data_IF_405253655225
#
_entry.id   IF_405253655225
#
_cell.length_a   1.000
_cell.length_b   1.000
_cell.length_c   1.000
_cell.angle_alpha   90.00
_cell.angle_beta   90.00
_cell.angle_gamma   90.00
#
_symmetry.space_group_name_H-M   'P 1'
#
loop_
_entity.id
_entity.type
_entity.pdbx_description
1 polymer ?
#
# COMPACT_ATOMS: atom_id res chain seq x y z
N UNK A 1 7.19 28.94 16.82
CA UNK A 1 7.01 27.84 15.63
C UNK A 1 7.88 27.25 15.33
N UNK A 2 8.61 26.43 15.05
CA UNK A 2 9.37 25.79 14.36
C UNK A 2 8.99 24.38 13.38
N UNK A 3 9.54 24.49 12.23
CA UNK A 3 9.17 23.59 11.36
C UNK A 3 10.30 22.86 10.64
N UNK A 4 10.59 21.40 11.36
CA UNK A 4 11.95 21.00 11.13
C UNK A 4 11.93 19.31 10.59
N UNK A 5 12.44 18.24 10.71
CA UNK A 5 12.91 17.13 10.98
C UNK A 5 12.71 16.78 12.23
N UNK A 6 11.86 16.08 12.48
CA UNK A 6 11.60 15.45 13.85
C UNK A 6 12.51 14.98 14.40
N UNK A 7 12.74 14.93 15.79
CA UNK A 7 14.17 14.38 16.62
C UNK A 7 13.69 12.79 17.40
N UNK A 8 14.79 12.21 16.68
CA UNK A 8 14.42 11.30 17.56
C UNK A 8 14.01 10.68 18.76
N UNK A 9 14.04 11.51 19.67
CA UNK A 9 13.97 11.93 21.13
C UNK A 9 11.69 12.36 21.07
N UNK A 10 11.77 12.75 20.06
CA UNK A 10 10.35 13.23 19.91
C UNK A 10 9.52 12.73 19.17
N UNK A 11 9.43 11.39 18.70
CA UNK A 11 8.87 10.65 18.22
C UNK A 11 7.89 9.84 19.09
N UNK A 12 8.10 9.84 20.25
CA UNK A 12 6.95 9.19 21.11
C UNK A 12 6.35 10.21 21.37
N UNK A 13 6.03 11.29 21.39
CA UNK A 13 5.31 12.52 21.73
C UNK A 13 4.46 12.68 20.48
N UNK A 14 5.04 12.61 19.38
CA UNK A 14 4.44 12.60 17.58
C UNK A 14 3.45 11.76 17.59
N UNK A 15 3.73 10.02 18.24
CA UNK A 15 3.17 9.17 18.22
C UNK A 15 1.88 9.36 19.18
N UNK A 16 2.05 9.54 20.19
CA UNK A 16 0.88 10.12 21.45
C UNK A 16 -0.30 10.81 20.74
N UNK A 17 0.72 12.08 19.96
CA UNK A 17 -0.47 13.05 19.09
C UNK A 17 -1.23 12.54 18.50
N UNK A 18 -0.46 11.57 17.33
CA UNK A 18 -1.33 10.44 16.13
C UNK A 18 -1.92 9.74 16.80
N UNK A 19 -1.71 9.09 17.91
CA UNK A 19 -2.93 8.40 18.93
C UNK A 19 -3.79 9.03 19.31
N UNK A 20 -3.82 10.55 19.65
CA UNK A 20 -5.06 11.16 20.56
C UNK A 20 -6.10 11.35 19.41
N UNK A 21 -5.15 11.39 18.04
CA UNK A 21 -6.69 12.10 16.46
C UNK A 21 -6.96 11.15 16.00
N UNK A 22 -6.24 9.51 15.74
CA UNK A 22 -6.61 8.54 15.35
C UNK A 22 -7.36 7.50 15.52
N UNK A 23 -6.56 7.15 16.85
CA UNK A 23 -7.06 6.03 17.98
C UNK A 23 -7.97 6.39 18.92
N UNK A 24 -8.65 5.19 19.75
CA UNK A 24 -9.51 5.33 20.96
C UNK A 24 -8.43 4.88 21.93
N UNK A 25 -9.11 5.09 23.34
CA UNK A 25 -7.92 4.15 24.52
C UNK A 25 -8.39 2.62 24.51
N UNK A 26 -7.17 2.33 24.26
CA UNK A 26 -7.17 0.68 24.18
C UNK A 26 -7.14 0.02 22.93
N UNK A 27 -7.15 0.79 22.04
CA UNK A 27 -6.77 0.65 20.51
C UNK A 27 -5.12 0.15 20.41
N UNK A 28 -4.65 -0.61 19.77
CA UNK A 28 -3.08 -0.67 19.28
C UNK A 28 -2.43 0.94 18.94
N UNK A 29 -1.16 0.80 19.82
CA UNK A 29 -0.34 2.02 19.51
C UNK A 29 -0.28 2.42 17.94
N UNK A 30 -0.26 3.60 17.52
CA UNK A 30 0.26 4.34 16.53
C UNK A 30 1.46 4.11 15.98
N UNK A 31 2.42 3.93 17.00
CA UNK A 31 3.92 3.12 17.04
C UNK A 31 4.17 2.29 16.85
N UNK A 32 3.28 1.16 17.52
CA UNK A 32 3.35 -0.56 17.03
C UNK A 32 2.71 -0.51 15.46
N UNK A 33 1.76 0.08 15.57
CA UNK A 33 1.04 0.10 13.93
C UNK A 33 2.27 0.05 12.60
N UNK A 34 2.78 1.42 13.28
CA UNK A 34 3.63 2.57 11.96
C UNK A 34 4.82 2.20 12.18
N UNK A 35 5.53 0.96 13.04
CA UNK A 35 6.99 1.06 13.32
C UNK A 35 8.32 2.18 12.21
N UNK A 36 7.75 2.01 10.86
CA UNK A 36 8.88 2.57 9.68
C UNK A 36 8.12 4.66 9.98
N UNK A 37 7.03 4.91 10.50
CA UNK A 37 6.86 6.78 11.02
C UNK A 37 7.64 6.60 12.09
N UNK A 38 7.72 5.68 13.29
CA UNK A 38 7.77 6.18 14.52
C UNK A 38 9.44 5.78 14.99
N UNK A 39 9.69 4.64 14.28
CA UNK A 39 10.53 4.23 14.69
C UNK A 39 12.12 5.01 14.57
N UNK A 40 13.45 5.41 15.31
CA UNK A 40 14.76 6.18 15.24
C UNK A 40 14.96 5.76 13.52
N UNK A 41 15.81 6.28 12.55
CA UNK A 41 16.54 6.07 12.06
C UNK A 41 15.71 5.52 10.56
N UNK A 42 13.99 4.82 10.25
CA UNK A 42 13.37 4.36 9.54
C UNK A 42 12.59 5.67 8.70
N UNK A 43 12.50 7.04 9.41
CA UNK A 43 11.74 8.19 9.50
C UNK A 43 12.86 9.53 8.82
N UNK A 44 12.03 9.85 7.97
CA UNK A 44 11.93 11.21 7.16
C UNK A 44 11.37 12.29 7.84
N UNK A 45 10.95 12.05 8.75
CA UNK A 45 9.40 13.08 9.05
C UNK A 45 9.33 14.20 9.94
N UNK A 46 8.28 15.49 9.61
CA UNK A 46 8.53 16.83 9.82
C UNK A 46 7.30 16.79 11.01
N UNK A 47 7.48 17.93 11.86
CA UNK A 47 7.02 18.36 12.81
C UNK A 47 7.08 19.78 12.91
N UNK A 48 5.71 20.49 13.25
CA UNK A 48 5.79 21.80 13.62
C UNK A 48 5.95 21.63 15.66
N UNK A 49 7.15 22.47 16.11
CA UNK A 49 7.18 22.29 17.00
C UNK A 49 6.70 23.76 17.75
N UNK A 50 6.16 23.90 18.73
CA UNK A 50 6.01 24.95 19.51
C UNK A 50 7.21 25.45 20.33
N UNK A 51 7.12 26.53 21.04
CA UNK A 51 8.29 27.32 21.89
C UNK A 51 8.32 27.00 23.30
N UNK A 52 7.73 25.98 23.45
CA UNK A 52 7.25 24.67 25.10
C UNK A 52 7.92 23.68 24.60
N UNK A 53 8.28 23.56 23.46
CA UNK A 53 8.42 21.90 22.89
C UNK A 53 7.50 20.91 22.27
N UNK A 54 6.14 21.60 22.57
CA UNK A 54 4.98 20.25 22.47
C UNK A 54 4.82 20.49 20.99
N UNK A 55 5.16 19.46 20.51
CA UNK A 55 3.91 19.02 18.94
C UNK A 55 2.93 19.61 18.47
N UNK A 56 2.70 20.76 17.55
CA UNK A 56 1.71 21.27 16.91
C UNK A 56 0.82 20.08 15.86
N UNK A 57 2.53 20.35 15.28
CA UNK A 57 1.43 19.30 13.80
C UNK A 57 2.59 18.17 13.68
N UNK A 58 2.25 17.19 13.19
CA UNK A 58 3.35 15.95 12.61
C UNK A 58 2.84 15.27 11.15
N UNK A 59 3.70 15.18 10.15
CA UNK A 59 3.82 14.19 9.28
C UNK A 59 4.64 13.59 9.37
N UNK A 60 4.04 12.33 8.97
CA UNK A 60 4.86 10.85 8.70
C UNK A 60 5.45 10.81 7.04
N UNK A 61 6.94 10.50 6.82
CA UNK A 61 7.29 10.34 6.09
C UNK A 61 8.64 9.31 5.60
N UNK A 62 8.15 8.45 5.04
CA UNK A 62 8.94 6.97 4.67
C UNK A 62 9.50 6.78 2.98
N UNK A 63 10.59 6.81 3.26
CA UNK A 63 10.96 6.52 1.68
C UNK A 63 10.96 5.19 2.22
N UNK A 64 10.77 4.67 0.65
CA UNK A 64 10.43 3.13 -0.22
C UNK A 64 11.03 2.94 -1.16
N UNK A 65 10.99 1.46 -1.72
CA UNK A 65 11.48 1.31 -3.10
C UNK A 65 10.48 0.47 -3.89
N UNK A 66 9.69 0.82 -4.99
CA UNK A 66 8.79 0.15 -5.65
C UNK A 66 9.45 -0.44 -7.37
N UNK A 67 9.25 -1.68 -7.01
CA UNK A 67 9.38 -2.51 -8.35
C UNK A 67 8.26 -2.27 -9.36
N UNK A 68 8.64 -2.06 -10.40
CA UNK A 68 7.47 -2.59 -11.94
C UNK A 68 8.32 -2.97 -12.97
N UNK A 69 8.06 -4.11 -13.50
CA UNK A 69 8.52 -4.48 -14.02
C UNK A 69 9.80 -4.79 -14.34
N UNK A 70 10.73 -4.54 -15.40
CA UNK A 70 12.40 -3.88 -15.11
C UNK A 70 12.65 -2.99 -13.86
N UNK A 71 11.98 -1.65 -13.69
CA UNK A 71 12.08 -0.75 -13.10
C UNK A 71 11.76 -0.48 -11.67
N UNK A 72 13.07 0.24 -10.90
CA UNK A 72 12.82 0.35 -9.61
C UNK A 72 12.14 2.00 -9.62
N UNK A 73 11.27 2.27 -8.50
CA UNK A 73 10.76 3.66 -8.46
C UNK A 73 11.31 3.90 -6.81
N UNK A 74 12.38 4.81 -6.44
CA UNK A 74 12.40 5.98 -5.40
C UNK A 74 11.25 6.41 -4.76
N UNK A 75 10.38 6.05 -3.23
CA UNK A 75 9.48 6.83 -3.45
C UNK A 75 9.60 7.44 -2.05
N UNK A 76 8.45 8.20 -1.82
CA UNK A 76 7.87 8.34 -0.82
C UNK A 76 6.72 8.41 -0.06
N UNK A 77 6.10 7.67 1.07
CA UNK A 77 4.95 7.36 1.60
C UNK A 77 4.82 8.50 2.67
N UNK A 78 3.76 9.21 2.51
CA UNK A 78 3.00 10.15 3.89
C UNK A 78 2.22 9.21 4.20
N UNK A 79 2.02 9.22 5.81
CA UNK A 79 1.31 8.87 6.67
C UNK A 79 1.24 9.10 8.34
N UNK A 80 0.25 9.18 8.95
CA UNK A 80 0.20 9.82 10.17
C UNK A 80 -0.19 11.55 10.31
N UNK A 81 -0.37 11.25 9.50
CA UNK A 81 -0.49 13.24 9.42
C UNK A 81 -1.71 13.58 10.46
N UNK A 82 -1.44 14.52 11.32
CA UNK A 82 -1.78 15.07 12.69
C UNK A 82 -1.43 16.54 13.09
N UNK A 83 -2.45 17.51 12.88
CA UNK A 83 -2.14 18.83 13.74
C UNK A 83 -3.08 18.78 15.54
N UNK A 84 -2.41 19.26 16.24
CA UNK A 84 -3.20 19.37 17.32
C UNK A 84 -4.69 20.42 17.58
N UNK A 85 -5.56 20.26 18.18
CA UNK A 85 -6.52 20.57 17.65
C UNK A 85 -6.81 22.00 18.21
N UNK A 86 -5.28 22.59 19.36
CA UNK A 86 -5.27 24.24 19.57
C UNK A 86 -4.07 24.47 18.90
N UNK A 87 -3.40 23.96 17.63
CA UNK A 87 -3.01 24.58 16.80
C UNK A 87 -3.45 24.47 15.62
N UNK A 88 -4.96 23.99 15.52
CA UNK A 88 -5.53 23.80 13.93
C UNK A 88 -5.79 25.61 13.24
N UNK A 89 -5.89 25.08 11.79
CA UNK A 89 -6.33 26.75 11.49
C UNK A 89 -5.22 27.53 10.94
N UNK A 90 -4.02 27.39 11.55
CA UNK A 90 -2.63 27.99 11.21
C UNK A 90 -1.89 27.55 9.48
N UNK A 91 -2.55 26.76 9.49
CA UNK A 91 -1.72 25.89 7.68
C UNK A 91 -0.68 25.14 7.82
N UNK A 92 -0.58 25.14 9.26
CA UNK A 92 1.06 24.23 10.12
C UNK A 92 0.99 22.68 8.63
N UNK A 93 -0.20 22.04 8.68
CA UNK A 93 0.00 20.49 7.65
C UNK A 93 0.27 20.95 5.92
N UNK A 94 -0.06 21.60 5.96
CA UNK A 94 -0.01 22.94 4.33
C UNK A 94 1.74 22.70 4.27
N UNK A 95 2.38 23.40 5.40
CA UNK A 95 3.79 24.32 5.20
C UNK A 95 4.51 22.61 5.88
N UNK A 96 4.05 21.33 6.46
CA UNK A 96 4.90 20.43 6.58
C UNK A 96 5.01 19.57 5.25
N UNK A 97 3.47 19.52 4.76
CA UNK A 97 3.39 18.93 3.12
C UNK A 97 4.41 19.43 2.26
N UNK A 98 4.61 20.70 2.08
CA UNK A 98 5.94 21.45 1.43
C UNK A 98 7.34 20.65 1.31
N UNK A 99 7.57 21.30 2.87
CA UNK A 99 8.88 20.41 3.48
C UNK A 99 8.89 19.17 3.11
N UNK A 100 8.08 17.97 3.04
CA UNK A 100 7.99 16.40 2.89
C UNK A 100 7.99 16.30 1.09
N UNK A 101 7.64 17.57 -0.10
CA UNK A 101 7.85 17.46 -0.79
C UNK A 101 9.06 17.78 -1.61
N UNK A 102 9.74 18.83 -0.90
CA UNK A 102 11.32 19.62 -0.98
C UNK A 102 12.25 18.12 -0.73
N UNK A 103 11.67 17.85 0.57
CA UNK A 103 12.64 16.45 0.91
C UNK A 103 12.44 15.42 -0.03
N UNK A 104 11.79 14.81 -0.65
CA UNK A 104 11.22 13.68 -1.41
C UNK A 104 11.93 14.06 -2.61
N UNK A 105 11.84 15.36 -3.12
CA UNK A 105 12.58 15.61 -4.28
C UNK A 105 14.19 15.96 -4.33
N UNK A 106 14.79 16.45 -3.30
CA UNK A 106 16.26 16.14 -2.89
C UNK A 106 16.64 14.96 -2.60
N UNK A 107 16.04 14.01 -2.33
CA UNK A 107 16.74 12.73 -2.00
C UNK A 107 16.20 11.90 -3.32
N UNK A 108 15.75 12.42 -4.23
CA UNK A 108 15.95 11.38 -5.81
C UNK A 108 14.62 10.87 -5.91
N UNK A 109 13.79 10.68 -5.19
CA UNK A 109 12.14 10.38 -5.12
C UNK A 109 11.35 10.54 -6.42
N UNK A 110 10.80 10.00 -7.41
CA UNK A 110 10.27 10.02 -8.83
C UNK A 110 8.40 10.34 -7.80
N UNK A 111 7.75 9.67 -6.79
CA UNK A 111 6.71 10.30 -6.77
C UNK A 111 6.61 10.20 -4.75
N UNK A 112 5.53 10.43 -4.55
CA UNK A 112 5.11 10.69 -2.92
C UNK A 112 3.82 9.93 -2.92
N UNK A 113 3.62 9.28 -2.27
CA UNK A 113 1.90 8.49 -2.00
C UNK A 113 1.31 9.28 -0.74
N UNK A 114 -0.13 9.15 -0.97
CA UNK A 114 -0.50 9.63 0.38
C UNK A 114 -2.05 8.30 0.74
N UNK A 115 -1.87 8.43 1.97
CA UNK A 115 -3.12 7.18 2.58
C UNK A 115 -4.20 7.72 2.00
N UNK A 116 -4.75 9.11 1.43
CA UNK A 116 -5.73 9.72 1.96
C UNK A 116 -5.96 10.80 0.33
N UNK A 117 -7.11 11.33 0.45
CA UNK A 117 -7.66 11.94 -0.86
C UNK A 117 -8.03 13.41 -0.23
N UNK A 118 -7.77 13.99 0.87
CA UNK A 118 -8.06 14.94 1.36
C UNK A 118 -7.88 16.08 0.54
N UNK A 119 -8.87 17.48 0.76
CA UNK A 119 -8.15 18.34 0.13
C UNK A 119 -7.06 19.22 0.17
N UNK A 120 -6.32 19.01 1.67
CA UNK A 120 -4.80 19.19 1.50
C UNK A 120 -4.11 18.51 0.49
N UNK A 121 -4.47 17.25 0.16
CA UNK A 121 -3.45 16.39 -1.12
C UNK A 121 -3.50 17.16 -2.15
N UNK A 122 -4.66 17.07 -2.67
CA UNK A 122 -5.59 17.31 -4.02
C UNK A 122 -5.18 18.89 -4.44
N UNK A 123 -5.08 20.01 -3.30
CA UNK A 123 -4.19 21.09 -3.39
C UNK A 123 -3.12 20.95 -3.89
N UNK A 124 -2.20 20.08 -3.51
CA UNK A 124 -0.84 20.31 -3.86
C UNK A 124 -0.12 19.17 -4.37
N UNK A 125 -1.46 18.79 -5.33
CA UNK A 125 -1.31 18.20 -7.08
C UNK A 125 -1.57 16.32 -6.84
N UNK A 126 -1.95 16.24 -5.38
CA UNK A 126 -1.75 14.80 -5.96
C UNK A 126 -3.13 14.34 -6.29
N UNK A 127 -3.42 13.10 -6.98
CA UNK A 127 -4.71 12.58 -7.78
C UNK A 127 -4.63 10.92 -7.52
N UNK A 128 -5.36 10.28 -7.43
CA UNK A 128 -5.64 9.07 -7.54
C UNK A 128 -5.13 8.72 -8.99
N UNK A 129 -4.75 7.37 -8.40
CA UNK A 129 -3.86 6.58 -9.83
C UNK A 129 -4.09 5.17 -10.24
N UNK A 130 -3.39 4.71 -11.04
CA UNK A 130 -3.73 3.06 -11.20
C UNK A 130 -5.28 2.76 -11.65
N UNK A 131 -5.02 1.64 -11.32
CA UNK A 131 -6.69 0.83 -11.82
C UNK A 131 -6.78 -0.51 -10.73
N UNK A 132 -7.80 -0.90 -9.98
CA UNK A 132 -7.88 -1.99 -9.54
C UNK A 132 -9.33 -2.69 -9.22
N UNK A 133 -9.52 -3.89 -9.18
CA UNK A 133 -10.81 -4.39 -9.26
C UNK A 133 -11.26 -5.21 -8.06
N UNK A 134 -12.08 -4.65 -7.13
CA UNK A 134 -12.54 -4.94 -5.64
C UNK A 134 -12.69 -6.20 -5.88
N UNK A 135 -12.54 -7.45 -5.54
CA UNK A 135 -13.41 -8.50 -5.80
C UNK A 135 -13.84 -8.58 -4.32
N UNK A 136 -15.13 -9.10 -4.39
CA UNK A 136 -16.05 -9.77 -2.90
C UNK A 136 -16.12 -11.25 -3.17
N UNK A 137 -15.60 -11.93 -2.03
CA UNK A 137 -15.60 -13.89 -2.00
C UNK A 137 -16.67 -13.50 -1.12
N UNK A 138 -17.90 -14.52 -1.27
CA UNK A 138 -18.43 -15.14 -0.23
C UNK A 138 -18.48 -16.64 -0.54
N UNK A 139 -19.15 -17.05 0.08
CA UNK A 139 -18.86 -19.00 0.44
C UNK A 139 -19.37 -19.45 -0.47
N UNK A 140 -19.98 -19.74 -1.49
CA UNK A 140 -20.30 -19.63 -2.48
C UNK A 140 -19.41 -19.65 -3.75
N UNK A 141 -18.91 -18.20 -3.94
CA UNK A 141 -17.77 -17.89 -4.76
C UNK A 141 -16.17 -18.36 -4.16
N UNK A 142 -15.99 -18.59 -2.69
CA UNK A 142 -14.78 -19.24 -2.82
C UNK A 142 -14.82 -20.36 -2.50
N UNK A 143 -15.93 -21.47 -2.00
CA UNK A 143 -16.29 -22.99 -3.26
C UNK A 143 -15.83 -22.95 -4.28
N UNK A 144 -16.50 -22.48 -4.91
CA UNK A 144 -15.72 -22.56 -6.49
C UNK A 144 -14.46 -22.36 -6.77
N UNK A 145 -13.84 -20.93 -5.99
CA UNK A 145 -12.54 -20.63 -6.26
C UNK A 145 -11.69 -21.61 -5.90
N UNK A 146 -11.55 -22.71 -4.84
CA UNK A 146 -11.54 -23.18 -4.21
C UNK A 146 -11.32 -24.62 -4.86
N UNK A 147 -12.11 -24.68 -5.81
CA UNK A 147 -12.02 -25.93 -6.43
C UNK A 147 -11.13 -25.57 -8.52
N UNK A 148 -11.56 -24.29 -8.33
CA UNK A 148 -10.71 -23.94 -9.37
C UNK A 148 -8.94 -23.76 -9.40
N UNK A 149 -9.07 -23.32 -8.46
CA UNK A 149 -7.46 -23.58 -7.30
C UNK A 149 -6.69 -24.80 -7.53
N UNK A 150 -7.23 -26.20 -7.74
CA UNK A 150 -7.32 -27.32 -7.61
C UNK A 150 -6.41 -27.71 -6.07
N UNK A 151 -6.45 -29.06 -5.61
CA UNK A 151 -6.38 -29.92 -4.76
C UNK A 151 -4.54 -30.06 -4.38
N UNK A 152 -3.98 -29.28 -4.99
CA UNK A 152 -2.40 -29.95 -4.95
C UNK A 152 -1.60 -28.94 -3.83
N UNK A 153 -2.66 -28.08 -3.08
CA UNK A 153 -1.95 -27.16 -2.03
C UNK A 153 -2.08 -27.71 -0.60
N UNK A 154 -1.22 -27.70 -0.34
CA UNK A 154 -1.05 -27.92 1.14
C UNK A 154 -1.15 -26.65 2.27
N UNK A 155 -2.44 -25.96 2.06
CA UNK A 155 -2.61 -24.56 2.58
C UNK A 155 -2.15 -24.09 4.74
N UNK A 156 -1.61 -23.87 5.16
CA UNK A 156 -1.18 -23.55 6.49
C UNK A 156 -0.78 -22.33 6.87
N UNK A 157 -0.56 -21.93 8.26
CA UNK A 157 -0.42 -20.39 8.90
C UNK A 157 1.50 -20.72 8.35
N UNK A 158 1.96 -19.31 7.66
CA UNK A 158 3.27 -19.52 7.87
C UNK A 158 3.72 -19.41 9.25
N UNK A 159 5.00 -20.09 9.19
CA UNK A 159 5.65 -20.40 9.89
C UNK A 159 7.10 -19.54 9.84
N UNK A 160 7.69 -19.45 10.93
CA UNK A 160 9.32 -18.79 11.22
C UNK A 160 10.06 -19.47 9.89
N UNK A 161 9.96 -20.77 9.93
CA UNK A 161 11.43 -21.15 8.47
C UNK A 161 10.77 -20.81 7.22
N UNK A 162 9.73 -20.11 6.95
CA UNK A 162 9.30 -19.58 5.63
C UNK A 162 9.65 -18.41 5.22
N UNK A 163 10.45 -17.83 6.09
CA UNK A 163 10.23 -16.39 5.85
C UNK A 163 10.82 -16.13 4.58
N UNK A 164 12.51 -16.56 4.20
CA UNK A 164 12.87 -16.43 3.05
C UNK A 164 12.35 -16.43 1.82
N UNK A 165 11.28 -17.76 1.80
CA UNK A 165 10.63 -18.04 0.87
C UNK A 165 9.30 -17.21 0.47
N UNK A 166 8.97 -16.49 1.66
CA UNK A 166 7.82 -15.49 1.45
C UNK A 166 8.61 -14.28 0.95
N UNK A 167 9.79 -13.78 1.99
CA UNK A 167 10.15 -12.30 1.40
C UNK A 167 10.84 -12.72 -0.20
N UNK A 168 11.13 -13.53 -0.77
CA UNK A 168 11.55 -13.85 -2.30
C UNK A 168 10.43 -14.01 -2.99
N UNK A 169 9.40 -14.26 -2.54
CA UNK A 169 7.87 -14.27 -3.62
C UNK A 169 7.48 -12.81 -3.76
N UNK A 170 7.44 -12.05 -2.79
CA UNK A 170 6.94 -10.76 -2.26
C UNK A 170 7.61 -9.94 -3.38
N UNK A 171 9.71 -10.49 -3.26
CA UNK A 171 10.19 -9.41 -4.44
C UNK A 171 9.88 -10.09 -6.07
N UNK A 172 9.51 -10.68 -5.96
CA UNK A 172 9.54 -11.66 -7.30
C UNK A 172 8.16 -10.94 -8.13
N UNK A 173 7.42 -10.19 -7.23
CA UNK A 173 6.17 -9.96 -8.10
C UNK A 173 6.67 -8.32 -9.09
N UNK A 174 5.55 -8.54 -10.04
CA UNK A 174 6.13 -7.53 -11.40
C UNK A 174 5.96 -6.06 -10.68
N UNK A 175 4.90 -5.79 -10.22
CA UNK A 175 4.80 -4.49 -9.65
C UNK A 175 4.37 -5.16 -8.03
N UNK A 176 5.40 -4.06 -6.92
CA UNK A 176 5.26 -4.92 -5.48
C UNK A 176 6.32 -3.36 -4.83
N UNK A 177 6.17 -3.58 -3.34
CA UNK A 177 7.16 -3.24 -2.46
C UNK A 177 8.57 -3.92 -2.61
N UNK A 178 9.54 -3.32 -2.37
CA UNK A 178 10.73 -4.05 -2.44
C UNK A 178 11.39 -4.03 -0.84
N UNK A 179 10.78 -5.57 -0.52
CA UNK A 179 11.14 -5.48 1.46
C UNK A 179 12.42 -6.09 1.13
N UNK A 180 13.40 -5.57 1.98
CA UNK A 180 14.26 -6.01 2.79
C UNK A 180 14.19 -6.81 3.74
N UNK A 181 14.51 -8.35 3.97
CA UNK A 181 14.73 -9.29 5.26
C UNK A 181 13.86 -8.01 6.71
N UNK A 182 14.88 -7.27 7.37
CA UNK A 182 14.64 -6.55 8.44
C UNK A 182 12.81 -5.96 8.60
N UNK A 183 12.99 -5.37 7.36
CA UNK A 183 11.65 -4.76 6.92
C UNK A 183 10.37 -5.27 6.99
N UNK A 184 10.24 -6.64 6.36
CA UNK A 184 9.55 -7.74 6.27
C UNK A 184 9.23 -8.45 7.35
N UNK A 185 9.88 -8.60 8.43
CA UNK A 185 9.46 -8.99 9.45
C UNK A 185 9.11 -8.23 10.80
N UNK A 186 9.40 -6.42 10.10
CA UNK A 186 8.89 -5.35 11.15
C UNK A 186 7.07 -5.34 10.37
N UNK A 187 7.05 -5.52 9.78
CA UNK A 187 5.81 -5.05 8.56
C UNK A 187 4.89 -5.79 8.82
N UNK A 188 5.09 -7.63 9.03
CA UNK A 188 4.41 -8.64 9.41
C UNK A 188 4.36 -8.50 10.83
N UNK A 189 4.89 -8.09 11.78
CA UNK A 189 4.32 -7.96 12.96
C UNK A 189 3.70 -6.87 13.56
N UNK A 190 3.85 -5.97 12.92
CA UNK A 190 3.20 -4.59 13.26
C UNK A 190 1.56 -4.52 12.53
N UNK A 191 1.21 -5.16 11.90
CA UNK A 191 -0.63 -5.60 11.29
C UNK A 191 -1.03 -4.45 10.42
N UNK A 192 -0.36 -3.06 10.31
CA UNK A 192 -0.68 -1.81 10.39
C UNK A 192 -2.21 -1.72 9.76
N UNK A 193 -2.43 -2.20 8.65
CA UNK A 193 -3.66 -2.07 7.64
C UNK A 193 -4.71 -3.17 8.75
N UNK A 194 -4.50 -4.08 9.57
CA UNK A 194 -5.36 -5.03 9.66
C UNK A 194 -5.75 -4.29 11.25
N UNK A 195 -4.99 -3.54 12.22
CA UNK A 195 -5.09 -2.72 13.02
C UNK A 195 -5.93 -1.59 12.73
N UNK A 196 -5.32 -0.82 11.78
CA UNK A 196 -6.46 0.13 11.56
C UNK A 196 -7.85 -0.38 11.17
N UNK A 197 -8.42 -1.12 10.82
CA UNK A 197 -9.74 -1.68 10.67
C UNK A 197 -10.52 -2.61 12.05
N UNK A 198 -9.40 -2.54 12.84
CA UNK A 198 -10.06 -2.95 14.40
C UNK A 198 -9.91 -4.50 13.45
N UNK A 199 -9.05 -4.84 12.78
CA UNK A 199 -9.17 -6.59 12.84
C UNK A 199 -7.94 -7.30 12.65
N UNK A 200 -7.97 -8.75 13.26
CA UNK A 200 -6.53 -9.45 13.32
C UNK A 200 -6.34 -9.86 11.94
N UNK A 201 -4.75 -9.82 11.86
CA UNK A 201 -3.75 -9.86 10.54
C UNK A 201 -3.61 -11.86 10.82
N UNK A 202 -3.41 -12.49 9.64
CA UNK A 202 -3.01 -13.76 9.56
C UNK A 202 -2.39 -14.07 8.08
N UNK A 203 -1.16 -15.06 8.79
CA UNK A 203 -0.65 -15.18 7.18
C UNK A 203 -0.56 -16.53 6.88
N UNK A 204 -0.81 -16.83 5.21
CA UNK A 204 -0.84 -18.17 4.82
C UNK A 204 -0.15 -18.35 3.98
N UNK A 205 0.41 -19.66 3.68
CA UNK A 205 1.40 -20.48 3.29
C UNK A 205 0.37 -21.37 1.73
N UNK A 206 0.82 -21.35 0.53
CA UNK A 206 0.34 -22.52 -0.14
C UNK A 206 1.71 -23.79 -0.54
N UNK A 207 1.44 -24.59 -0.07
CA UNK A 207 3.40 -25.81 -0.17
C UNK A 207 2.33 -26.77 -1.45
N UNK A 208 3.18 -26.96 -2.51
CA UNK A 208 3.33 -27.93 -3.18
C UNK A 208 5.02 -28.90 -2.67
N UNK A 209 5.30 -29.99 -3.07
CA UNK A 209 6.22 -30.52 -3.32
C UNK A 209 7.15 -30.39 -2.27
N UNK A 210 6.36 -29.45 -1.04
CA UNK A 210 7.59 -28.95 -0.36
C UNK A 210 8.25 -27.29 -0.30
N UNK A 211 7.73 -27.20 -1.29
CA UNK A 211 8.42 -25.40 -1.92
C UNK A 211 6.87 -24.90 -1.47
N UNK A 212 6.81 -23.53 -1.44
CA UNK A 212 6.00 -22.25 -1.21
C UNK A 212 5.91 -21.76 -2.06
N UNK A 213 4.79 -21.92 -2.83
CA UNK A 213 4.23 -21.45 -3.99
C UNK A 213 3.29 -20.45 -4.19
N UNK A 214 2.77 -19.63 -2.72
CA UNK A 214 1.83 -18.92 -2.33
C UNK A 214 2.04 -18.24 -1.10
N UNK A 215 1.95 -17.34 -0.62
CA UNK A 215 1.45 -15.96 0.38
C UNK A 215 0.50 -15.58 0.34
N UNK A 216 -0.28 -15.45 1.28
CA UNK A 216 -1.34 -14.24 1.02
C UNK A 216 -1.20 -13.60 2.82
N UNK A 217 -1.51 -12.54 3.07
CA UNK A 217 -1.50 -11.56 4.39
C UNK A 217 -3.07 -11.00 4.25
N UNK A 218 -3.81 -11.20 5.60
CA UNK A 218 -5.11 -11.27 5.48
C UNK A 218 -5.92 -10.06 6.44
N UNK A 219 -6.42 -9.22 6.87
CA UNK A 219 -7.12 -8.85 7.84
C UNK A 219 -8.52 -9.70 8.04
N UNK A 220 -8.76 -9.99 9.01
CA UNK A 220 -9.82 -10.91 9.26
C UNK A 220 -10.33 -10.23 11.01
N UNK A 221 -11.81 -11.01 10.94
CA UNK A 221 -12.19 -10.86 12.36
C UNK A 221 -11.27 -11.57 13.68
N UNK A 222 -11.17 -11.04 14.66
CA UNK A 222 -11.00 -12.04 15.75
C UNK A 222 -11.80 -13.18 16.08
N UNK A 223 -11.72 -14.24 16.31
CA UNK A 223 -12.47 -15.07 16.75
C UNK A 223 -13.45 -14.42 18.40
N UNK A 224 -14.92 -14.72 17.65
CA UNK A 224 -15.61 -14.43 18.52
C UNK A 224 -16.19 -12.87 19.14
N UNK A 225 -15.83 -11.93 17.89
CA UNK A 225 -15.66 -10.62 18.49
C UNK A 225 -16.29 -10.16 17.23
N UNK A 226 -17.64 -9.70 17.05
CA UNK A 226 -18.07 -8.50 15.98
C UNK A 226 -17.38 -7.94 14.91
N UNK A 227 -17.08 -8.06 13.46
CA UNK A 227 -16.11 -7.32 13.36
C UNK A 227 -16.63 -5.83 12.69
N UNK A 228 -15.85 -4.96 13.26
CA UNK A 228 -16.01 -3.47 12.80
C UNK A 228 -15.86 -3.37 11.44
N UNK A 229 -15.44 -4.10 10.23
CA UNK A 229 -14.91 -3.47 8.87
C UNK A 229 -15.16 -5.14 8.53
N UNK A 230 -15.19 -5.47 6.94
CA UNK A 230 -15.42 -6.24 5.86
C UNK A 230 -13.66 -7.07 6.49
N UNK A 231 -13.95 -8.31 6.06
CA UNK A 231 -12.25 -8.65 6.17
C UNK A 231 -12.06 -8.69 4.76
N UNK A 232 -10.63 -8.66 4.58
CA UNK A 232 -9.99 -7.91 3.51
C UNK A 232 -8.04 -8.91 3.49
N UNK A 233 -8.10 -9.09 1.92
CA UNK A 233 -6.68 -9.29 1.61
C UNK A 233 -5.89 -7.98 1.94
N UNK A 234 -4.52 -8.11 2.23
CA UNK A 234 -3.96 -7.30 2.69
C UNK A 234 -2.59 -6.92 1.65
N UNK A 235 -2.50 -8.09 1.54
CA UNK A 235 -0.85 -8.49 0.76
C UNK A 235 -0.45 -10.12 0.21
N UNK A 236 -0.28 -10.52 -1.15
CA UNK A 236 -0.21 -11.62 -1.64
C UNK A 236 0.84 -11.53 -2.92
N UNK A 237 1.84 -13.25 -2.61
CA UNK A 237 2.68 -13.56 -3.91
C UNK A 237 2.60 -14.52 -4.25
N UNK A 238 3.67 -15.16 -5.31
CA UNK A 238 3.45 -16.37 -5.69
C UNK A 238 2.62 -16.82 -7.03
N UNK A 239 1.97 -18.35 -7.07
CA UNK A 239 1.77 -18.44 -8.36
C UNK A 239 -0.03 -18.31 -8.08
N UNK A 240 -0.66 -17.44 -9.47
CA UNK A 240 -2.41 -17.35 -8.86
C UNK A 240 -3.22 -18.75 -8.36
N UNK A 241 -2.91 -19.29 -8.71
CA UNK A 241 -3.74 -20.61 -8.09
C UNK A 241 -2.88 -20.65 -6.74
N UNK A 242 -2.25 -20.97 -6.21
CA UNK A 242 -1.53 -20.77 -5.18
C UNK A 242 -2.43 -19.72 -4.05
N UNK A 243 -2.13 -18.43 -4.73
CA UNK A 243 -3.21 -17.52 -4.04
C UNK A 243 -4.37 -17.28 -4.10
N UNK A 244 -4.80 -18.50 -5.27
CA UNK A 244 -6.58 -18.16 -5.13
C UNK A 244 -6.68 -19.28 -4.01
N UNK A 245 -6.17 -20.17 -3.91
CA UNK A 245 -6.43 -21.48 -2.89
C UNK A 245 -6.09 -20.40 -1.64
N UNK A 246 -5.30 -19.89 -1.15
CA UNK A 246 -5.16 -18.67 0.33
C UNK A 246 -6.30 -18.18 0.06
N UNK A 247 -6.64 -17.41 -0.87
CA UNK A 247 -8.17 -16.31 -0.70
C UNK A 247 -9.53 -17.50 -0.01
N UNK A 248 -9.86 -18.12 -0.93
CA UNK A 248 -10.86 -19.25 -1.05
C UNK A 248 -10.62 -19.81 0.85
N UNK A 249 -9.36 -20.52 0.71
CA UNK A 249 -9.68 -21.11 2.57
C UNK A 249 -9.92 -19.84 3.47
N UNK A 250 -9.14 -18.26 3.31
CA UNK A 250 -9.71 -17.26 4.38
C UNK A 250 -11.15 -16.79 4.17
N UNK A 251 -11.96 -16.79 3.14
CA UNK A 251 -13.17 -16.60 2.85
C UNK A 251 -13.82 -17.29 3.41
N UNK A 252 -13.57 -18.73 3.86
CA UNK A 252 -14.67 -19.97 4.45
C UNK A 252 -14.08 -19.65 5.57
N UNK A 253 -12.76 -19.09 6.07
CA UNK A 253 -12.88 -19.19 7.84
C UNK A 253 -14.12 -18.91 8.37
N UNK A 254 -14.59 -19.35 9.83
CA UNK A 254 -15.55 -19.04 10.60
C UNK A 254 -15.39 -17.25 11.28
N UNK A 255 -16.33 -16.42 10.75
CA UNK A 255 -16.12 -15.36 11.20
C UNK A 255 -16.55 -14.43 9.96
N UNK A 256 -16.19 -15.03 9.03
CA UNK A 256 -15.66 -14.26 7.50
C UNK A 256 -17.10 -14.35 6.72
N UNK A 257 -17.89 -12.98 6.81
CA UNK A 257 -19.28 -13.12 5.99
C UNK A 257 -19.05 -12.94 4.43
N UNK A 258 -17.71 -12.33 3.98
CA UNK A 258 -17.11 -12.08 2.90
C UNK A 258 -15.79 -11.41 2.96
N UNK A 259 -14.81 -11.77 1.88
CA UNK A 259 -13.52 -11.07 1.77
C UNK A 259 -13.04 -10.15 0.62
N UNK A 260 -12.93 -9.28 1.11
CA UNK A 260 -12.57 -8.35 0.22
C UNK A 260 -11.60 -8.27 -0.51
N UNK A 261 -10.89 -8.31 -1.74
CA UNK A 261 -9.88 -8.69 -2.41
C UNK A 261 -9.61 -7.50 -3.55
N UNK A 262 -8.78 -6.49 -2.84
CA UNK A 262 -8.52 -5.31 -3.91
C UNK A 262 -7.39 -5.41 -5.16
N UNK A 263 -7.64 -5.86 -6.34
CA UNK A 263 -6.89 -6.48 -6.86
C UNK A 263 -6.56 -5.61 -8.27
N UNK A 264 -5.12 -4.80 -8.23
CA UNK A 264 -4.44 -4.34 -9.32
C UNK A 264 -4.97 -4.99 -10.67
N UNK A 265 -4.81 -4.00 -11.54
CA UNK A 265 -5.46 -4.67 -12.64
C UNK A 265 -4.31 -5.53 -13.77
N UNK A 266 -2.99 -5.49 -13.39
CA UNK A 266 -1.82 -6.21 -14.09
C UNK A 266 -2.19 -7.70 -13.44
N UNK A 267 -2.86 -7.80 -12.35
CA UNK A 267 -3.32 -8.96 -11.70
C UNK A 267 -4.05 -9.96 -12.55
N UNK A 268 -3.92 -10.02 -13.90
CA UNK A 268 -4.81 -10.39 -15.18
C UNK A 268 -5.10 -12.28 -14.57
N UNK A 269 -4.18 -12.97 -14.26
CA UNK A 269 -4.56 -14.42 -13.94
C UNK A 269 -5.48 -14.49 -12.99
N UNK A 270 -5.27 -13.62 -11.59
CA UNK A 270 -5.53 -13.90 -10.31
C UNK A 270 -7.17 -12.84 -10.73
N UNK A 271 -7.39 -11.95 -11.16
CA UNK A 271 -8.63 -11.77 -12.11
C UNK A 271 -9.51 -12.85 -12.36
N UNK A 272 -9.12 -13.17 -13.37
CA UNK A 272 -9.49 -14.02 -14.59
C UNK A 272 -10.29 -15.25 -13.31
N UNK A 273 -9.18 -15.98 -12.59
CA UNK A 273 -9.47 -16.90 -11.54
C UNK A 273 -10.57 -16.66 -10.34
N UNK A 274 -10.89 -15.34 -10.07
CA UNK A 274 -12.24 -14.70 -9.16
C UNK A 274 -13.23 -14.36 -9.62
N UNK A 275 -13.11 -14.22 -11.63
CA UNK A 275 -14.42 -13.73 -12.46
C UNK A 275 -15.06 -15.23 -12.28
N UNK A 276 -14.48 -15.71 -12.44
CA UNK A 276 -14.52 -17.71 -13.03
C UNK A 276 -15.50 -18.04 -12.05
N UNK A 277 -15.34 -17.97 -10.96
CA UNK A 277 -15.37 -18.12 -9.73
C UNK A 277 -16.79 -17.61 -8.78
N UNK A 278 -17.08 -16.52 -9.96
CA UNK A 278 -18.02 -15.73 -9.49
C UNK A 278 -17.97 -14.51 -8.42
N UNK A 279 -16.97 -14.77 -8.03
CA UNK A 279 -16.54 -13.46 -7.24
C UNK A 279 -17.15 -12.21 -7.73
N UNK A 280 -18.12 -10.93 -7.08
CA UNK A 280 -18.39 -10.05 -7.56
C UNK A 280 -17.43 -9.08 -8.02
N UNK A 281 -17.18 -7.91 -8.98
CA UNK A 281 -15.86 -7.15 -8.82
C UNK A 281 -16.38 -5.79 -9.60
N UNK A 282 -16.29 -5.00 -8.81
CA UNK A 282 -16.38 -3.11 -8.91
C UNK A 282 -14.83 -2.97 -9.62
N UNK A 283 -15.05 -1.81 -10.59
CA UNK A 283 -13.62 -0.87 -11.06
C UNK A 283 -13.67 -0.22 -9.74
N UNK A 284 -12.28 0.46 -9.51
CA UNK A 284 -12.03 1.66 -8.27
C UNK A 284 -10.51 1.90 -8.42
N UNK A 285 -10.00 3.06 -8.44
CA UNK A 285 -8.50 3.29 -8.26
C UNK A 285 -8.03 2.77 -7.22
N UNK A 286 -6.35 2.72 -7.39
CA UNK A 286 -5.34 2.31 -6.02
C UNK A 286 -5.83 2.80 -4.83
N UNK A 287 -5.54 2.63 -3.81
CA UNK A 287 -5.52 3.25 -2.50
C UNK A 287 -4.99 4.51 -2.07
N UNK A 288 -5.27 5.59 -1.85
CA UNK A 288 -5.19 6.83 -1.49
C UNK A 288 -4.92 7.57 -3.06
N UNK A 289 -3.45 8.53 -2.62
CA UNK A 289 -3.15 9.42 -4.00
C UNK A 289 -1.97 9.39 -4.13
N UNK A 290 -0.93 9.92 -5.31
CA UNK A 290 -0.05 10.20 -5.78
C UNK A 290 0.35 11.32 -6.67
N UNK A 291 1.61 12.33 -6.03
CA UNK A 291 2.41 13.02 -6.76
C UNK A 291 3.19 13.08 -7.11
N UNK A 292 4.06 13.74 -8.33
CA UNK A 292 5.59 13.76 -8.94
C UNK A 292 6.19 14.66 -7.85
N UNK A 293 7.19 13.89 -7.09
CA UNK A 293 8.39 14.42 -6.04
C UNK A 293 9.67 14.85 -7.04
N UNK A 294 9.81 14.36 -7.91
CA UNK A 294 10.76 14.99 -9.46
C UNK A 294 10.26 14.04 -10.39
N UNK A 295 10.15 15.10 -11.39
CA UNK A 295 9.54 14.61 -12.81
C UNK A 295 10.69 14.21 -14.06
N UNK A 296 12.09 14.78 -13.37
CA UNK A 296 13.06 14.13 -14.47
C UNK A 296 13.59 13.06 -13.77
N UNK A 297 13.41 12.71 -12.37
CA UNK A 297 13.74 11.12 -11.62
C UNK A 297 12.43 10.45 -12.04
N UNK A 298 11.26 10.71 -11.98
CA UNK A 298 10.38 9.95 -12.37
C UNK A 298 10.23 9.24 -14.11
N UNK A 299 11.29 9.85 -14.88
CA UNK A 299 11.18 9.71 -16.25
C UNK A 299 12.60 8.88 -16.93
N UNK A 300 13.26 8.97 -15.72
CA UNK A 300 15.03 8.00 -15.83
C UNK A 300 14.25 6.53 -15.14
N UNK A 301 14.18 6.96 -14.00
CA UNK A 301 12.92 5.65 -13.48
C UNK A 301 12.38 4.65 -14.11
N UNK A 302 11.44 5.02 -14.94
CA UNK A 302 10.54 4.62 -15.79
C UNK A 302 10.83 4.48 -16.99
N UNK A 303 12.32 4.86 -18.06
CA UNK A 303 12.51 4.56 -18.75
C UNK A 303 12.47 3.14 -19.66
N UNK A 304 13.24 2.27 -18.79
CA UNK A 304 12.87 0.78 -19.40
C UNK A 304 11.51 0.15 -19.36
N UNK A 305 10.27 0.43 -18.86
CA UNK A 305 8.89 0.46 -19.18
C UNK A 305 8.14 1.13 -19.80
N UNK A 306 8.60 2.36 -20.27
CA UNK A 306 7.64 3.52 -20.86
C UNK A 306 8.06 3.59 -22.61
N UNK A 307 7.05 3.11 -23.17
CA UNK A 307 7.16 3.82 -24.60
C UNK A 307 7.83 4.90 -24.79
N UNK A 308 9.11 4.93 -25.74
CA UNK A 308 10.21 5.88 -26.14
C UNK A 308 9.42 7.04 -26.97
N UNK A 309 7.90 6.23 -28.01
CA UNK A 309 7.67 7.55 -28.81
C UNK A 309 6.70 8.20 -27.82
N UNK A 310 6.13 8.43 -26.99
CA UNK A 310 5.23 9.47 -26.08
C UNK A 310 5.89 10.50 -26.06
N UNK A 311 5.74 11.76 -26.86
CA UNK A 311 5.58 13.00 -26.28
C UNK A 311 5.32 13.65 -24.98
N UNK A 312 5.93 13.42 -24.43
CA UNK A 312 5.99 14.19 -22.79
C UNK A 312 6.04 15.60 -22.08
N UNK A 313 6.88 16.15 -23.37
CA UNK A 313 6.91 17.48 -22.98
C UNK A 313 6.09 18.31 -22.87
N UNK A 314 4.54 18.33 -23.56
CA UNK A 314 3.25 18.79 -23.20
C UNK A 314 1.86 18.29 -22.25
N UNK A 315 2.80 17.37 -21.57
CA UNK A 315 1.43 16.80 -20.24
C UNK A 315 2.20 17.54 -19.51
N UNK A 316 0.82 17.74 -18.47
CA UNK A 316 1.03 18.31 -17.18
C UNK A 316 1.05 17.29 -15.87
N UNK A 317 1.83 17.79 -14.75
CA UNK A 317 1.96 16.14 -14.37
C UNK A 317 1.00 15.24 -13.61
N UNK A 318 -0.34 15.62 -13.91
CA UNK A 318 -1.64 14.96 -13.06
C UNK A 318 -1.96 14.22 -14.37
N UNK A 319 -1.60 14.78 -15.43
CA UNK A 319 -1.70 14.31 -16.88
C UNK A 319 -0.62 13.05 -17.05
N UNK A 320 0.92 13.34 -16.98
CA UNK A 320 1.70 12.38 -16.54
C UNK A 320 1.77 10.91 -15.71
N UNK A 321 1.18 11.08 -14.52
CA UNK A 321 0.64 10.31 -13.47
C UNK A 321 -0.73 9.00 -14.18
N UNK A 322 -1.71 10.02 -14.85
CA UNK A 322 -2.53 9.06 -15.43
C UNK A 322 -2.46 8.36 -16.71
N UNK A 323 -1.53 9.09 -17.40
CA UNK A 323 -0.69 8.42 -19.02
C UNK A 323 0.64 7.38 -18.43
N UNK A 324 0.86 7.31 -17.67
CA UNK A 324 1.76 6.45 -17.69
C UNK A 324 1.12 5.04 -16.05
N UNK A 325 0.28 5.54 -15.19
CA UNK A 325 -0.04 4.75 -14.77
C UNK A 325 -1.44 4.05 -14.69
N UNK A 326 -2.32 4.58 -14.91
CA UNK A 326 -4.08 4.67 -15.75
C UNK A 326 -3.99 3.52 -16.64
N UNK A 327 -4.56 2.33 -16.21
CA UNK A 327 -4.95 1.50 -17.80
C UNK A 327 -5.73 2.34 -18.94
N UNK A 328 -6.92 2.78 -18.00
CA UNK A 328 -7.97 3.84 -18.59
C UNK A 328 -7.81 5.20 -19.29
N UNK A 329 -6.08 5.52 -19.08
CA UNK A 329 -6.18 7.34 -19.60
C UNK A 329 -6.57 7.00 -20.57
N UNK A 330 -7.69 8.66 -20.37
CA UNK A 330 -8.19 8.94 -21.70
C UNK A 330 -6.94 9.94 -23.09
N UNK A 331 -5.83 9.67 -22.16
CA UNK A 331 -4.40 10.55 -22.88
C UNK A 331 -3.51 9.35 -23.63
N UNK A 332 -4.05 7.63 -23.49
CA UNK A 332 -3.54 6.80 -24.22
C UNK A 332 -4.36 7.21 -25.93
N UNK A 333 -4.13 7.29 -26.76
CA UNK A 333 -4.34 7.20 -28.12
C UNK A 333 -3.89 6.01 -28.39
N UNK A 334 -5.30 4.79 -28.99
CA UNK A 334 -4.85 3.50 -29.27
C UNK A 334 -4.61 3.89 -30.74
N UNK A 335 -3.15 4.19 -31.01
CA UNK A 335 -2.33 3.72 -32.15
C UNK A 335 -2.09 2.22 -32.67
N UNK A 336 -2.69 1.98 -33.36
CA UNK A 336 -2.78 0.58 -34.28
C UNK A 336 -1.23 -0.39 -34.19
N UNK A 337 -0.25 0.15 -33.13
CA UNK A 337 1.18 -0.38 -33.86
C UNK A 337 2.16 -0.93 -32.45
N UNK A 338 0.97 -1.12 -31.61
CA UNK A 338 1.60 -1.77 -29.93
C UNK A 338 1.05 -0.76 -29.08
N UNK A 339 -0.02 -1.38 -27.97
CA UNK A 339 -0.66 -0.51 -27.32
C UNK A 339 0.45 -1.00 -25.76
N UNK A 340 0.94 0.84 -25.47
CA UNK A 340 1.73 1.03 -24.62
C UNK A 340 1.17 0.75 -23.24
N UNK A 341 1.17 -0.03 -22.53
CA UNK A 341 0.35 -0.76 -21.94
C UNK A 341 0.99 0.29 -20.30
N UNK A 342 0.29 0.37 -19.08
CA UNK A 342 0.29 1.32 -18.06
C UNK A 342 1.28 0.66 -17.81
N UNK A 343 1.93 1.08 -17.05
CA UNK A 343 3.18 0.96 -16.18
C UNK A 343 2.31 0.80 -14.55
N UNK A 344 2.54 -0.95 -14.32
CA UNK A 344 1.52 -1.39 -13.23
C UNK A 344 2.58 -0.83 -11.87
N UNK A 345 1.15 -0.44 -11.12
CA UNK A 345 1.92 -0.05 -9.46
C UNK A 345 1.56 -1.36 -8.63
N UNK A 346 1.89 -1.46 -7.77
CA UNK A 346 1.13 -2.33 -6.53
C UNK A 346 0.30 -1.67 -6.06
N UNK A 347 -1.00 -2.64 -5.27
CA UNK A 347 -1.58 -1.75 -3.91
C UNK A 347 -1.34 -1.40 -3.13
N UNK A 348 -1.33 -0.01 -2.67
CA UNK A 348 -0.83 0.72 -1.56
C UNK A 348 -1.48 0.82 -0.35
N UNK A 349 -2.28 0.14 -0.40
CA UNK A 349 -2.91 -0.61 1.44
C UNK A 349 -2.52 -2.33 1.63
N UNK A 350 -1.00 -2.40 1.26
CA UNK A 350 -0.69 -3.92 1.99
C UNK A 350 0.00 -3.61 3.12
N UNK A 351 1.40 -4.60 3.25
CA UNK A 351 1.66 -4.67 4.01
C UNK A 351 2.77 -3.36 4.44
N UNK A 352 3.16 -2.41 3.54
CA UNK A 352 3.45 -1.21 3.73
C UNK A 352 2.80 -0.40 4.05
N UNK A 353 1.33 -0.12 4.32
CA UNK A 353 0.06 0.88 4.68
C UNK A 353 1.23 2.19 5.65
N UNK A 354 0.88 2.75 5.37
CA UNK A 354 1.78 4.20 5.60
C UNK A 354 0.48 4.94 6.58
#
# INVERSE_FOLDING_TARGET
>A
MQLRLIKPAELEQAALLAHSIFRKAGDTSMKELFPLIFSPGYTHSYAAVAEDGNIAAFMGLVPSTIRTGEALLNVFSIGAVCTDPAYRGQGLAGQLLQLCQTHAANAGASLIFVSGDRSLYTRAGCVPFGGTQLAELNASSADALAAAAGEEWTLRPMQPGDFFAVNRLLNEREAGQVYSPGELALLLGAEAYAGVLGLSQRTLVAVRDGSIEGFAAMAVPAADVPAPSPATAVEWAGQPQAVAALLAKAALCSGVGTLQVPVPWQERSLLALLRDAGASLSAGANSGTVCIADREALLRQTEVCRNRSLDLSSVDDKELISLLFDPASPLRTSDSSGESEAIPLPYMSGLHFI
#
